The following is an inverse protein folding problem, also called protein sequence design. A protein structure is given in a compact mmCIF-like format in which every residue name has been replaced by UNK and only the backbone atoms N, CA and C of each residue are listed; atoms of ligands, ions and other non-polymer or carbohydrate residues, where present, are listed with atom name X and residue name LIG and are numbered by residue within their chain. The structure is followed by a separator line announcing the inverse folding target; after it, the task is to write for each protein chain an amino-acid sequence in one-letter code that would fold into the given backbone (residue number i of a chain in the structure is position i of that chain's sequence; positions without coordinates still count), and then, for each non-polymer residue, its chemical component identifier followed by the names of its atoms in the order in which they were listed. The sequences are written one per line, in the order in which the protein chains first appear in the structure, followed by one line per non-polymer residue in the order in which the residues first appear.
data_IF_211195591972
#
_entry.id   IF_211195591972
#
_cell.length_a   1.000
_cell.length_b   1.000
_cell.length_c   1.000
_cell.angle_alpha   90.00
_cell.angle_beta   90.00
_cell.angle_gamma   90.00
#
_symmetry.space_group_name_H-M   'P 1'
#
loop_
_entity.id
_entity.type
_entity.pdbx_description
1 polymer ?
#
# COMPACT_ATOMS: atom_id res chain seq x y z
N UNK A 1 21.24 -16.23 1.92
CA UNK A 1 20.05 -16.25 2.52
C UNK A 1 20.07 -14.60 3.02
N UNK A 2 21.20 -14.31 4.31
CA UNK A 2 20.61 -13.28 5.03
C UNK A 2 20.75 -12.29 3.75
N UNK A 3 22.34 -12.18 3.45
CA UNK A 3 23.11 -10.92 2.16
C UNK A 3 22.33 -10.78 1.43
N UNK A 4 21.01 -12.26 0.42
CA UNK A 4 20.36 -11.64 -0.23
C UNK A 4 19.39 -10.67 0.02
N UNK A 5 18.85 -11.45 1.00
CA UNK A 5 17.65 -10.39 1.89
C UNK A 5 18.02 -8.94 2.00
N UNK A 6 19.05 -8.69 2.94
CA UNK A 6 19.17 -7.37 2.85
C UNK A 6 19.36 -6.18 1.60
N UNK A 7 20.14 -7.32 0.51
CA UNK A 7 20.24 -6.71 -0.98
C UNK A 7 18.51 -6.54 -1.42
N UNK A 8 17.62 -7.51 -1.31
CA UNK A 8 16.55 -7.44 -1.81
C UNK A 8 16.00 -5.84 -1.07
N UNK A 9 15.91 -6.02 0.29
CA UNK A 9 15.23 -4.80 0.96
C UNK A 9 16.24 -3.51 0.74
N UNK A 10 17.32 -3.58 0.61
CA UNK A 10 17.55 -2.29 0.21
C UNK A 10 17.58 -1.74 -1.41
N UNK A 11 17.37 -2.80 -1.80
CA UNK A 11 16.81 -2.26 -3.59
C UNK A 11 15.49 -1.84 -3.13
N UNK A 12 14.38 -2.82 -2.16
CA UNK A 12 12.65 -1.97 -2.12
C UNK A 12 12.79 -0.65 -1.46
N UNK A 13 13.72 -0.26 -0.22
CA UNK A 13 13.62 0.94 -0.05
C UNK A 13 14.18 2.08 -1.77
N UNK A 14 15.01 1.92 -2.00
CA UNK A 14 15.47 2.38 -2.77
C UNK A 14 14.60 2.89 -4.25
N UNK A 15 13.40 1.76 -4.33
CA UNK A 15 12.28 1.88 -5.19
C UNK A 15 11.41 2.61 -4.58
N UNK A 16 11.06 2.35 -3.41
CA UNK A 16 10.14 3.34 -2.62
C UNK A 16 10.90 5.11 -2.60
N UNK A 17 12.30 5.03 -2.05
CA UNK A 17 12.46 6.59 -2.11
C UNK A 17 12.46 6.86 -3.50
N UNK A 18 12.20 6.32 -4.36
CA UNK A 18 12.18 6.99 -5.78
C UNK A 18 11.06 7.56 -6.65
N UNK A 19 10.83 8.65 -7.08
CA UNK A 19 9.96 9.76 -6.89
C UNK A 19 9.02 10.17 -5.81
N UNK A 20 7.83 10.72 -5.94
CA UNK A 20 7.00 11.13 -5.59
C UNK A 20 5.77 10.44 -4.90
N UNK A 21 5.33 9.57 -3.98
CA UNK A 21 4.15 8.42 -4.22
C UNK A 21 2.81 9.92 -3.75
N UNK A 22 3.15 10.78 -2.98
CA UNK A 22 2.39 11.28 -2.49
C UNK A 22 1.58 12.06 -3.28
N UNK A 23 2.11 12.46 -4.43
CA UNK A 23 1.32 12.60 -6.33
C UNK A 23 0.56 11.72 -6.49
N UNK A 24 0.84 10.24 -6.30
CA UNK A 24 -0.19 9.18 -7.08
C UNK A 24 -1.33 8.96 -5.55
N UNK A 25 -1.20 8.59 -4.38
CA UNK A 25 -1.52 9.09 -3.43
C UNK A 25 -2.91 9.61 -3.42
N UNK A 26 -2.74 11.03 -3.88
CA UNK A 26 -3.67 11.80 -4.26
C UNK A 26 -4.92 11.68 -5.02
N UNK A 27 -4.84 10.84 -5.72
CA UNK A 27 -5.68 10.31 -7.05
C UNK A 27 -6.98 9.69 -5.66
N UNK A 28 -6.46 9.15 -4.91
CA UNK A 28 -7.47 8.12 -4.21
C UNK A 28 -7.71 8.76 -2.75
N UNK A 29 -7.57 9.56 -2.46
CA UNK A 29 -7.64 10.07 -0.71
C UNK A 29 -8.78 9.97 -0.32
N UNK A 30 -9.91 10.09 -1.06
CA UNK A 30 -11.37 9.55 -0.62
C UNK A 30 -11.66 8.05 -0.01
N UNK A 31 -10.86 7.64 -1.43
CA UNK A 31 -10.90 5.68 -0.99
C UNK A 31 -10.51 5.34 0.57
N UNK A 32 -9.30 6.49 0.80
CA UNK A 32 -8.16 6.00 2.28
C UNK A 32 -8.74 6.72 3.24
N UNK A 33 -9.78 7.80 3.29
CA UNK A 33 -10.96 7.95 4.11
C UNK A 33 -11.85 7.29 4.21
N UNK A 34 -12.46 6.43 3.68
CA UNK A 34 -13.68 5.85 3.40
C UNK A 34 -13.50 4.53 3.74
N UNK A 35 -11.83 4.22 3.79
CA UNK A 35 -11.15 2.96 4.62
C UNK A 35 -11.39 3.50 6.09
N UNK A 36 -10.66 4.38 6.60
CA UNK A 36 -11.04 4.45 8.31
C UNK A 36 -12.36 4.76 8.92
N UNK A 37 -12.91 5.36 7.98
CA UNK A 37 -14.40 5.34 8.26
C UNK A 37 -14.96 4.17 8.79
N UNK A 38 -14.76 2.86 7.80
CA UNK A 38 -15.70 1.75 7.96
C UNK A 38 -14.91 0.80 9.47
N UNK A 39 -13.30 1.47 9.48
CA UNK A 39 -13.19 1.06 10.98
C UNK A 39 -13.38 1.27 12.10
N UNK A 40 -14.13 2.41 12.46
CA UNK A 40 -15.18 2.77 13.20
C UNK A 40 -14.11 3.17 14.38
N UNK A 41 -12.94 4.16 14.14
CA UNK A 41 -12.00 3.84 15.29
C UNK A 41 -13.05 5.08 16.86
N UNK A 42 -12.28 4.62 17.31
CA UNK A 42 -12.81 6.17 19.00
C UNK A 42 -11.64 6.62 18.81
N UNK A 43 -11.90 7.51 19.39
CA UNK A 43 -10.76 8.68 19.67
C UNK A 43 -10.01 8.08 21.25
N UNK A 44 -9.02 8.23 21.26
CA UNK A 44 -7.66 7.05 21.74
C UNK A 44 -7.53 6.13 21.63
N UNK A 45 -7.95 5.66 20.19
CA UNK A 45 -7.38 3.90 20.13
C UNK A 45 -6.55 3.99 19.48
N UNK A 46 -5.33 3.59 19.81
CA UNK A 46 -3.44 3.16 19.73
C UNK A 46 -4.01 2.69 18.45
N UNK A 47 -3.62 3.31 17.49
CA UNK A 47 -3.53 2.57 15.93
C UNK A 47 -2.40 2.58 15.31
N UNK A 48 -1.44 1.73 14.58
CA UNK A 48 -0.47 1.58 14.05
C UNK A 48 -0.34 1.36 12.33
N UNK A 49 -0.34 2.26 11.72
CA UNK A 49 0.00 2.48 10.31
C UNK A 49 1.21 1.40 9.59
N UNK A 50 1.11 0.78 8.77
CA UNK A 50 2.01 -0.34 8.60
C UNK A 50 2.61 -0.11 7.26
N UNK A 51 3.46 0.49 6.59
CA UNK A 51 3.44 0.89 5.58
C UNK A 51 3.31 2.43 5.32
N UNK A 52 3.10 3.16 5.88
CA UNK A 52 2.42 4.08 5.89
C UNK A 52 2.46 5.44 4.58
N UNK A 53 3.83 4.85 4.22
CA UNK A 53 3.85 6.10 3.26
C UNK A 53 3.78 7.72 3.41
N UNK A 54 3.00 8.55 2.61
CA UNK A 54 2.85 9.80 3.14
C UNK A 54 1.76 10.12 4.34
N UNK A 55 1.25 8.86 4.65
CA UNK A 55 0.37 9.04 6.14
C UNK A 55 -1.07 9.11 5.26
N UNK A 56 -1.48 8.23 4.10
CA UNK A 56 -2.90 8.24 3.69
C UNK A 56 -3.74 7.55 4.46
N UNK A 57 -3.52 6.84 5.58
CA UNK A 57 -4.30 6.26 6.22
C UNK A 57 -4.07 6.71 7.77
N UNK A 58 -3.04 7.25 8.06
CA UNK A 58 -2.57 7.89 9.69
C UNK A 58 -3.39 9.17 9.34
N UNK A 59 -3.48 9.99 8.43
CA UNK A 59 -3.77 11.52 8.83
C UNK A 59 -5.35 11.17 8.84
N UNK A 60 -6.60 10.54 8.13
CA UNK A 60 -7.56 10.63 8.60
C UNK A 60 -7.84 10.30 9.91
N UNK A 61 -6.91 8.89 10.10
CA UNK A 61 -7.71 7.89 11.52
C UNK A 61 -7.33 9.23 12.68
N UNK A 62 -5.91 10.29 12.79
CA UNK A 62 -5.75 11.09 13.68
C UNK A 62 -6.56 12.00 13.78
N UNK A 63 -7.03 12.92 12.61
CA UNK A 63 -8.29 13.16 12.57
C UNK A 63 -9.92 13.09 13.63
N UNK A 64 -9.97 11.48 13.50
CA UNK A 64 -10.65 11.18 14.63
C UNK A 64 -10.49 11.38 15.56
N UNK A 65 -9.49 11.58 16.34
CA UNK A 65 -8.55 11.16 17.67
C UNK A 65 -8.06 10.23 18.11
N UNK A 66 -7.70 9.19 17.05
CA UNK A 66 -6.94 8.27 17.27
C UNK A 66 -5.42 8.27 17.65
N UNK A 67 -4.89 7.72 18.46
CA UNK A 67 -3.22 8.17 19.03
C UNK A 67 -2.90 7.44 17.87
N UNK A 68 -2.30 7.89 16.98
CA UNK A 68 -1.68 7.12 15.83
C UNK A 68 -0.15 6.97 15.91
N UNK A 69 0.50 6.03 15.31
CA UNK A 69 1.87 5.81 15.06
C UNK A 69 2.13 5.05 13.65
N UNK A 70 2.73 5.91 12.99
CA UNK A 70 3.13 5.88 11.06
C UNK A 70 4.44 4.83 11.13
N UNK A 71 4.81 4.07 10.31
CA UNK A 71 5.70 3.16 10.53
C UNK A 71 6.28 3.25 8.21
N UNK A 72 7.16 3.33 8.33
CA UNK A 72 7.75 3.13 6.64
C UNK A 72 9.31 2.81 6.42
N UNK A 73 9.26 2.17 5.57
CA UNK A 73 10.67 1.66 4.85
C UNK A 73 11.43 3.12 4.35
N UNK A 74 10.60 3.97 3.69
CA UNK A 74 11.45 4.90 3.05
C UNK A 74 11.00 6.11 4.05
N UNK A 75 12.55 6.74 4.63
CA UNK A 75 12.62 7.86 5.18
C UNK A 75 11.91 9.18 5.00
N UNK A 76 11.71 9.65 3.35
CA UNK A 76 11.05 10.46 2.58
C UNK A 76 9.77 10.43 2.66
N UNK A 77 9.04 9.06 3.08
CA UNK A 77 7.53 8.81 2.84
C UNK A 77 7.34 8.90 4.33
N UNK A 78 8.41 9.24 5.41
CA UNK A 78 8.48 9.20 6.89
C UNK A 78 8.35 10.54 7.28
N UNK A 79 9.47 11.63 6.67
CA UNK A 79 8.94 13.11 6.17
C UNK A 79 8.13 13.78 5.72
N UNK A 80 7.17 12.93 4.58
CA UNK A 80 5.95 13.31 4.16
C UNK A 80 5.05 13.49 5.22
N UNK A 81 5.18 12.50 5.74
CA UNK A 81 4.22 11.96 6.67
C UNK A 81 3.64 12.88 8.13
N UNK A 82 4.89 13.33 8.39
CA UNK A 82 5.51 14.58 9.32
C UNK A 82 5.07 15.51 9.05
N UNK A 83 5.27 16.05 8.02
CA UNK A 83 4.93 17.35 7.43
C UNK A 83 2.93 17.34 7.01
N UNK A 84 2.81 16.29 6.63
CA UNK A 84 1.27 16.28 6.43
C UNK A 84 0.26 16.42 7.56
N UNK A 85 1.33 16.11 8.61
CA UNK A 85 0.31 15.98 10.25
C UNK A 85 0.49 17.40 10.72
N UNK A 86 1.81 17.81 10.43
CA UNK A 86 2.07 19.39 10.90
C UNK A 86 1.10 20.23 10.47
N UNK A 87 0.75 20.12 9.20
CA UNK A 87 0.05 21.00 8.40
C UNK A 87 -1.26 21.10 8.32
N UNK A 88 -1.74 20.16 9.22
CA UNK A 88 -3.31 20.28 9.42
C UNK A 88 -3.58 19.84 11.21
N UNK A 89 -2.16 20.26 12.01
CA UNK A 89 -2.64 20.69 13.66
C UNK A 89 -2.65 19.18 13.74
N UNK A 90 -2.40 18.33 13.70
CA UNK A 90 -2.52 17.27 13.98
C UNK A 90 -1.24 16.64 14.84
N UNK A 91 -1.68 15.67 16.02
CA UNK A 91 -0.78 14.87 16.12
C UNK A 91 -0.53 13.61 16.19
N UNK A 92 0.04 12.84 15.55
CA UNK A 92 0.45 11.51 15.31
C UNK A 92 2.31 11.68 14.75
N UNK A 93 1.98 10.00 15.40
CA UNK A 93 4.09 9.68 15.23
C UNK A 93 4.80 9.12 14.16
N UNK A 94 5.65 9.49 13.45
CA UNK A 94 6.22 8.27 12.81
C UNK A 94 7.52 8.15 12.34
N UNK A 95 7.66 6.91 12.46
CA UNK A 95 8.92 6.28 12.75
C UNK A 95 9.70 5.80 11.40
N UNK A 96 10.80 5.46 11.04
CA UNK A 96 11.52 4.89 9.65
C UNK A 96 11.49 2.99 10.46
N UNK A 97 11.33 2.15 9.56
CA UNK A 97 11.53 0.45 9.85
C UNK A 97 10.72 -0.43 8.85
N UNK A 98 10.68 -1.61 9.15
CA UNK A 98 10.88 -2.73 8.59
C UNK A 98 9.35 -3.16 8.88
N UNK A 99 8.58 -3.65 7.79
CA UNK A 99 7.26 -4.42 8.23
C UNK A 99 7.15 -5.96 8.63
N UNK A 100 8.73 -6.51 8.23
CA UNK A 100 9.33 -7.71 9.19
C UNK A 100 10.15 -7.70 10.13
N UNK A 101 10.04 -6.54 10.55
CA UNK A 101 10.88 -6.33 12.14
C UNK A 101 10.20 -5.16 13.12
N UNK A 102 9.20 -5.19 12.81
CA UNK A 102 8.67 -3.72 13.75
C UNK A 102 9.26 -3.49 15.04
N UNK A 103 9.75 -2.52 15.56
CA UNK A 103 9.97 -1.66 16.54
C UNK A 103 9.19 -2.01 17.35
N UNK A 104 8.30 -2.19 17.84
CA UNK A 104 7.06 -1.91 18.98
C UNK A 104 7.21 -3.57 19.50
N UNK A 105 6.72 -3.03 20.94
CA UNK A 105 6.28 -4.14 21.95
C UNK A 105 5.54 -5.32 21.21
N UNK A 106 5.07 -6.30 22.24
CA UNK A 106 4.07 -6.76 22.00
C UNK A 106 3.06 -6.81 22.76
N UNK A 107 1.65 -6.92 21.64
CA UNK A 107 0.68 -5.96 22.30
C UNK A 107 0.64 -4.93 22.45
N UNK A 108 0.85 -3.95 21.73
CA UNK A 108 0.96 -2.67 22.21
C UNK A 108 0.04 -1.79 21.20
N UNK A 109 -0.64 -2.23 20.33
CA UNK A 109 -1.71 -1.42 19.23
C UNK A 109 -3.03 -2.11 19.36
N UNK A 110 -4.55 -1.49 19.51
CA UNK A 110 -5.91 -1.80 19.55
C UNK A 110 -6.03 -2.31 18.44
N UNK A 111 -5.46 -1.41 17.08
CA UNK A 111 -5.60 -1.56 15.74
C UNK A 111 -4.27 -1.77 14.76
N UNK A 112 -3.59 -2.62 14.40
CA UNK A 112 -2.71 -2.32 13.01
C UNK A 112 -3.35 -2.29 11.75
N UNK A 113 -2.95 -1.32 11.41
CA UNK A 113 -3.86 -1.22 9.49
C UNK A 113 -2.53 -1.30 8.78
N UNK A 114 -2.96 -1.28 7.48
CA UNK A 114 -1.77 -1.00 6.56
C UNK A 114 -2.58 -0.96 4.90
N UNK A 115 -2.38 -0.10 4.58
CA UNK A 115 -3.41 -0.35 3.14
C UNK A 115 -2.79 0.67 2.09
N UNK A 116 -2.34 -1.02 1.31
CA UNK A 116 -1.03 -1.24 0.37
C UNK A 116 0.19 -0.78 0.32
N UNK A 117 0.59 -0.99 1.71
CA UNK A 117 2.15 -1.02 1.66
C UNK A 117 2.83 -2.48 2.17
N UNK A 118 2.21 -2.82 3.51
CA UNK A 118 2.54 -3.88 3.59
C UNK A 118 2.59 -5.23 2.85
N UNK A 119 1.58 -5.12 2.03
CA UNK A 119 1.42 -6.18 0.66
C UNK A 119 2.81 -6.86 0.08
N UNK A 120 4.05 -5.35 -0.03
CA UNK A 120 4.99 -5.24 -0.96
C UNK A 120 6.20 -5.82 0.03
N UNK A 121 6.25 -6.00 1.30
CA UNK A 121 7.17 -7.06 2.12
C UNK A 121 7.59 -8.37 1.50
N UNK A 122 8.75 -8.67 1.59
CA UNK A 122 9.79 -9.69 0.99
C UNK A 122 8.99 -11.23 1.22
N UNK A 123 8.73 -10.84 2.65
CA UNK A 123 8.36 -11.90 3.89
C UNK A 123 7.14 -12.12 4.13
N UNK A 124 5.98 -12.41 3.55
CA UNK A 124 4.63 -11.94 3.91
C UNK A 124 4.18 -12.75 5.28
N UNK A 125 4.68 -14.09 5.54
CA UNK A 125 4.91 -14.70 6.70
C UNK A 125 5.04 -14.57 7.96
N UNK A 126 6.81 -13.49 8.01
CA UNK A 126 7.03 -12.76 8.96
C UNK A 126 6.44 -11.41 9.05
N UNK A 127 5.47 -10.70 8.26
CA UNK A 127 5.14 -9.44 8.07
C UNK A 127 3.47 -9.64 8.71
N UNK A 128 2.92 -11.57 8.39
CA UNK A 128 1.62 -11.61 9.10
C UNK A 128 1.89 -11.95 10.57
N UNK A 129 3.12 -11.99 10.89
CA UNK A 129 3.44 -12.73 12.65
C UNK A 129 3.71 -11.50 13.25
N UNK A 130 4.63 -10.18 12.36
CA UNK A 130 4.63 -8.83 13.22
C UNK A 130 3.30 -8.17 12.97
N UNK A 131 2.38 -7.97 12.48
CA UNK A 131 1.38 -7.28 12.57
C UNK A 131 0.36 -8.02 13.80
N UNK A 132 0.30 -9.44 13.82
CA UNK A 132 0.04 -10.08 15.05
C UNK A 132 0.65 -10.02 16.19
N UNK A 133 2.18 -10.00 16.32
CA UNK A 133 3.09 -10.13 17.52
C UNK A 133 2.40 -8.19 18.35
N UNK A 134 2.60 -7.28 17.33
CA UNK A 134 2.04 -6.10 17.64
C UNK A 134 0.51 -5.48 18.32
N UNK A 135 -0.25 -6.36 17.74
CA UNK A 135 -1.68 -6.20 17.70
C UNK A 135 -1.77 -6.55 19.62
N UNK A 136 -2.61 -6.31 20.13
CA UNK A 136 -3.59 -7.05 21.52
C UNK A 136 -4.34 -8.14 20.87
N UNK A 137 -4.52 -8.81 22.12
CA UNK A 137 -5.64 -9.77 21.86
C UNK A 137 -6.77 -9.15 21.90
N UNK A 138 -7.96 -9.30 20.83
CA UNK A 138 -8.94 -8.86 20.95
C UNK A 138 -8.36 -7.68 19.80
N UNK A 139 -7.70 -7.43 19.68
CA UNK A 139 -7.16 -6.17 18.64
C UNK A 139 -7.28 -6.72 17.15
N UNK A 140 -7.69 -5.51 16.42
CA UNK A 140 -7.94 -5.72 15.12
C UNK A 140 -6.60 -5.61 14.43
N UNK A 141 -6.51 -5.85 13.10
CA UNK A 141 -5.52 -6.41 12.06
C UNK A 141 -6.52 -5.70 10.89
N UNK A 142 -6.03 -4.66 10.03
CA UNK A 142 -7.23 -4.41 8.86
C UNK A 142 -6.85 -3.36 8.16
N UNK A 143 -6.74 -4.56 7.36
CA UNK A 143 -6.10 -4.38 5.61
C UNK A 143 -6.86 -3.85 4.96
N UNK A 144 -5.94 -3.04 3.11
CA UNK A 144 -6.94 -3.18 1.87
C UNK A 144 -5.40 -3.84 1.13
N UNK A 145 -5.66 -4.63 0.41
CA UNK A 145 -4.43 -5.62 -0.29
C UNK A 145 -5.42 -5.21 -1.96
N UNK A 146 -4.64 -4.76 -2.99
CA UNK A 146 -5.21 -5.11 -4.28
C UNK A 146 -4.99 -6.65 -4.74
N UNK A 147 -5.93 -6.76 -4.94
CA UNK A 147 -6.54 -8.13 -6.35
C UNK A 147 -5.81 -8.32 -7.41
N UNK A 148 -5.98 -9.18 -7.48
CA UNK A 148 -4.64 -10.07 -9.08
C UNK A 148 -5.47 -9.79 -9.74
N UNK A 149 -7.24 -9.50 -9.99
CA UNK A 149 -7.79 -9.52 -10.86
C UNK A 149 -8.35 -7.69 -11.28
N UNK A 150 -8.08 -7.04 -9.92
CA UNK A 150 -8.70 -5.62 -10.18
C UNK A 150 -7.28 -4.94 -11.32
N UNK A 151 -7.87 -3.45 -11.18
CA UNK A 151 -7.33 -2.49 -12.29
C UNK A 151 -5.44 -2.57 -12.23
N UNK A 152 -5.41 -2.38 -10.87
CA UNK A 152 -3.69 -2.42 -10.02
C UNK A 152 -3.11 -3.68 -10.56
N UNK A 153 -4.34 -4.84 -10.16
CA UNK A 153 -3.31 -6.26 -10.68
C UNK A 153 -2.85 -6.75 -11.55
N UNK A 154 -3.66 -5.56 -12.49
CA UNK A 154 -3.64 -6.28 -14.39
C UNK A 154 -2.36 -4.96 -14.67
N UNK A 155 -2.19 -4.07 -13.43
CA UNK A 155 -1.10 -2.90 -14.20
C UNK A 155 0.23 -3.81 -13.70
N UNK A 156 0.06 -4.80 -12.75
CA UNK A 156 1.55 -5.27 -12.23
C UNK A 156 1.42 -6.29 -13.14
N UNK A 157 0.82 -7.00 -13.64
CA UNK A 157 1.00 -8.34 -14.74
C UNK A 157 1.74 -7.43 -16.20
N UNK A 158 1.12 -6.51 -16.02
CA UNK A 158 1.91 -5.65 -17.79
C UNK A 158 2.82 -5.42 -17.71
N UNK A 159 3.29 -4.83 -16.48
CA UNK A 159 4.50 -4.17 -16.22
C UNK A 159 5.66 -5.43 -15.81
N UNK A 160 4.88 -6.44 -15.22
CA UNK A 160 6.16 -7.98 -15.12
C UNK A 160 6.09 -8.40 -16.22
N UNK A 161 5.24 -8.25 -17.15
CA UNK A 161 4.83 -9.04 -19.07
C UNK A 161 6.39 -8.15 -20.06
N UNK A 162 7.13 -7.16 -19.15
CA UNK A 162 8.04 -6.33 -19.59
C UNK A 162 9.44 -6.57 -18.80
N UNK A 163 9.55 -6.12 -17.76
CA UNK A 163 10.59 -6.19 -16.20
C UNK A 163 10.11 -7.14 -15.41
N UNK A 164 10.32 -8.53 -15.19
CA UNK A 164 10.28 -9.65 -14.16
C UNK A 164 10.49 -9.09 -12.95
N UNK A 165 9.33 -9.47 -11.85
CA UNK A 165 10.10 -9.38 -10.60
C UNK A 165 11.44 -9.90 -10.02
N UNK A 166 11.81 -9.41 -9.26
CA UNK A 166 13.22 -10.37 -8.60
C UNK A 166 13.07 -11.57 -8.27
N UNK A 167 13.99 -12.36 -8.77
CA UNK A 167 13.11 -13.71 -8.04
C UNK A 167 13.38 -14.45 -6.66
N UNK A 168 12.59 -15.17 -6.28
CA UNK A 168 11.96 -15.38 -5.13
C UNK A 168 11.03 -14.57 -4.26
N UNK A 169 10.73 -12.86 -5.01
CA UNK A 169 10.10 -12.04 -4.55
C UNK A 169 8.55 -12.67 -4.58
N UNK A 170 7.29 -12.90 -3.63
CA UNK A 170 6.14 -13.29 -3.98
C UNK A 170 5.32 -12.71 -4.59
N UNK A 171 4.43 -12.61 -5.22
CA UNK A 171 3.76 -11.40 -5.73
C UNK A 171 2.38 -10.47 -4.58
N UNK A 172 2.92 -9.26 -4.56
CA UNK A 172 2.17 -8.46 -3.64
C UNK A 172 0.74 -8.88 -3.45
N UNK A 173 0.07 -8.98 -4.75
CA UNK A 173 -1.32 -9.32 -4.85
C UNK A 173 -2.03 -10.52 -4.25
N UNK A 174 -1.13 -11.91 -3.59
CA UNK A 174 -1.64 -12.61 -2.87
C UNK A 174 -2.35 -12.67 -1.44
N UNK A 175 -2.18 -11.14 -1.14
CA UNK A 175 -2.78 -10.67 -0.04
C UNK A 175 -4.29 -10.12 -0.44
N UNK A 176 -4.12 -10.02 -1.91
CA UNK A 176 -5.69 -9.23 -2.38
C UNK A 176 -6.34 -11.00 -2.37
N UNK A 177 -6.00 -12.28 -2.10
CA UNK A 177 -7.07 -13.36 -2.41
C UNK A 177 -6.81 -13.60 -1.08
N UNK A 178 -8.02 -13.57 -0.29
CA UNK A 178 -8.68 -14.05 0.86
C UNK A 178 -8.27 -15.78 1.20
N UNK A 179 -8.54 -16.57 0.47
CA UNK A 179 -7.52 -17.71 0.97
C UNK A 179 -6.06 -17.81 1.80
N UNK A 180 -5.30 -17.16 0.88
CA UNK A 180 -4.30 -16.70 1.26
C UNK A 180 -3.71 -15.98 2.62
N UNK A 181 -4.89 -14.87 2.61
CA UNK A 181 -5.26 -14.08 3.95
C UNK A 181 -5.50 -15.26 4.96
N UNK A 182 -6.54 -15.87 4.83
CA UNK A 182 -6.58 -16.76 6.18
C UNK A 182 -5.53 -18.22 5.84
N UNK A 183 -4.86 -18.34 5.25
CA UNK A 183 -3.71 -19.51 5.13
C UNK A 183 -2.68 -18.66 6.83
N UNK A 184 -1.95 -17.52 5.73
CA UNK A 184 -1.42 -16.28 6.67
C UNK A 184 -1.47 -16.08 8.00
N UNK A 185 -3.10 -16.27 7.98
CA UNK A 185 -3.00 -15.47 9.44
C UNK A 185 -3.41 -17.24 10.61
N UNK A 186 -4.21 -18.36 9.76
CA UNK A 186 -4.42 -19.20 10.33
C UNK A 186 -5.14 -18.93 11.59
N UNK A 187 -4.89 -20.34 12.73
CA UNK A 187 -5.47 -20.15 13.95
C UNK A 187 -5.42 -18.73 14.86
N UNK A 188 -4.30 -17.82 14.46
CA UNK A 188 -4.17 -17.09 15.20
C UNK A 188 -5.37 -15.99 15.76
N UNK A 189 -5.91 -15.89 14.96
CA UNK A 189 -7.41 -14.88 14.76
C UNK A 189 -8.33 -15.64 15.41
N UNK A 190 -9.01 -15.19 15.99
CA UNK A 190 -10.63 -15.85 15.94
C UNK A 190 -12.09 -15.15 15.28
N UNK A 191 -11.53 -13.90 14.60
CA UNK A 191 -12.29 -13.87 13.44
C UNK A 191 -11.80 -13.06 12.08
N UNK A 192 -11.73 -13.70 10.95
CA UNK A 192 -11.86 -12.70 9.78
C UNK A 192 -12.66 -12.50 9.06
N UNK A 193 -13.13 -11.08 9.04
CA UNK A 193 -14.04 -10.71 7.44
C UNK A 193 -13.28 -10.15 6.37
N UNK A 194 -13.29 -10.85 5.31
CA UNK A 194 -12.79 -10.69 4.04
C UNK A 194 -13.77 -9.77 3.06
N UNK A 195 -13.98 -8.69 2.44
CA UNK A 195 -14.81 -8.07 1.71
C UNK A 195 -13.96 -7.41 0.80
N UNK A 196 -14.65 -7.57 -0.98
CA UNK A 196 -14.29 -6.94 -1.75
C UNK A 196 -14.74 -5.30 -2.06
N UNK A 197 -13.87 -4.70 -2.16
CA UNK A 197 -14.15 -3.36 -2.06
C UNK A 197 -13.83 -2.53 -3.36
N UNK A 198 -14.26 -1.24 -3.71
CA UNK A 198 -13.66 -0.85 -4.64
C UNK A 198 -13.12 1.31 -4.75
N UNK A 199 -12.08 1.27 -5.23
CA UNK A 199 -11.52 2.20 -5.05
C UNK A 199 -11.26 2.97 -6.19
N UNK A 200 -11.40 4.38 -6.16
CA UNK A 200 -11.40 4.86 -7.85
C UNK A 200 -10.32 6.14 -7.82
N UNK A 201 -9.34 5.95 -8.57
CA UNK A 201 -8.43 6.63 -9.53
C UNK A 201 -8.51 7.84 -9.94
N UNK A 202 -8.81 9.57 -9.40
CA UNK A 202 -9.25 10.46 -10.41
C UNK A 202 -7.50 11.16 -10.90
N UNK A 203 -8.20 11.22 -11.47
CA UNK A 203 -6.89 12.43 -12.29
C UNK A 203 -7.51 13.93 -13.06
N UNK A 204 -6.99 14.62 -12.88
CA UNK A 204 -7.77 15.73 -14.08
C UNK A 204 -7.19 16.06 -15.50
N UNK A 205 -6.62 14.79 -15.77
CA UNK A 205 -5.89 14.82 -17.16
C UNK A 205 -5.92 13.51 -17.78
N UNK A 206 -5.52 12.96 -18.84
CA UNK A 206 -5.63 12.06 -19.81
C UNK A 206 -5.06 10.92 -19.53
N UNK A 207 -5.87 9.67 -19.91
CA UNK A 207 -5.15 8.27 -19.44
C UNK A 207 -3.49 8.14 -20.13
N UNK A 208 -3.06 8.49 -20.88
CA UNK A 208 -1.82 9.18 -21.19
C UNK A 208 -1.60 10.20 -20.42
N UNK A 209 -1.23 11.10 -20.19
CA UNK A 209 -1.14 11.52 -19.32
C UNK A 209 -0.53 10.59 -17.78
N UNK A 210 -1.45 10.12 -17.31
CA UNK A 210 -1.66 9.21 -16.34
C UNK A 210 -0.82 8.17 -16.35
N UNK A 211 0.11 7.93 -17.61
CA UNK A 211 1.24 6.53 -17.34
C UNK A 211 2.57 7.63 -17.36
N UNK A 212 2.43 8.77 -17.64
CA UNK A 212 3.72 9.79 -17.70
C UNK A 212 3.71 10.09 -16.68
N UNK A 213 2.51 10.59 -15.60
CA UNK A 213 2.10 11.00 -14.05
C UNK A 213 2.60 9.53 -13.25
N UNK A 214 2.79 8.59 -13.42
CA UNK A 214 3.25 7.61 -12.67
C UNK A 214 4.74 7.05 -13.01
N UNK A 215 4.82 7.27 -14.84
CA UNK A 215 6.60 6.93 -14.51
C UNK A 215 7.45 8.31 -13.90
N UNK A 216 6.72 9.22 -13.81
CA UNK A 216 7.49 10.65 -13.02
C UNK A 216 7.75 9.99 -11.57
N UNK A 217 6.29 9.53 -11.09
CA UNK A 217 6.15 10.10 -9.33
C UNK A 217 6.23 8.41 -8.99
N UNK A 218 6.19 7.85 -9.44
CA UNK A 218 5.44 5.84 -8.77
C UNK A 218 7.05 5.23 -8.72
N UNK A 219 7.47 4.62 -7.78
CA UNK A 219 8.96 4.33 -8.12
C UNK A 219 9.02 3.24 -8.15
N UNK A 220 7.77 2.43 -8.69
CA UNK A 220 8.15 1.36 -9.17
C UNK A 220 7.83 1.06 -10.70
N UNK A 221 7.34 1.99 -10.50
CA UNK A 221 7.32 2.23 -13.01
C UNK A 221 8.52 2.88 -13.08
N UNK A 222 8.69 3.83 -11.78
CA UNK A 222 10.17 4.55 -12.77
C UNK A 222 11.24 3.82 -12.93
N UNK A 223 11.65 2.60 -11.89
CA UNK A 223 12.35 1.46 -12.23
C UNK A 223 11.90 1.13 -13.09
N UNK A 224 10.81 0.29 -13.68
CA UNK A 224 10.27 -0.48 -14.79
C UNK A 224 10.67 0.34 -15.95
N UNK A 225 10.72 1.14 -16.21
CA UNK A 225 11.16 2.33 -17.35
C UNK A 225 12.43 2.15 -17.63
N UNK A 226 13.47 2.75 -16.62
CA UNK A 226 14.77 2.36 -16.15
C UNK A 226 15.16 1.55 -16.62
N UNK A 227 14.50 0.24 -16.41
CA UNK A 227 15.55 -1.28 -16.89
C UNK A 227 15.34 -1.53 -18.11
N UNK A 228 14.53 -0.89 -18.91
CA UNK A 228 14.34 -1.17 -20.38
C UNK A 228 15.02 0.24 -21.42
N UNK A 229 15.32 -0.70 -22.89
CA UNK A 229 15.99 0.34 -23.85
C UNK A 229 14.77 0.86 -24.20
N UNK A 230 14.93 1.87 -25.57
CA UNK A 230 14.35 2.63 -25.83
C UNK A 230 13.17 2.10 -26.77
N UNK A 231 13.01 1.01 -27.13
CA UNK A 231 12.20 0.23 -27.41
C UNK A 231 11.08 -0.54 -26.63
N UNK A 232 11.46 -1.32 -25.58
CA UNK A 232 10.85 -1.85 -24.25
C UNK A 232 10.56 -0.82 -23.46
N UNK A 233 10.95 0.60 -23.47
CA UNK A 233 9.92 1.74 -23.04
C UNK A 233 9.09 1.89 -23.72
N UNK A 234 8.62 1.97 -25.09
CA UNK A 234 8.11 2.52 -26.11
C UNK A 234 6.96 1.70 -25.58
N UNK A 235 7.30 0.02 -25.84
CA UNK A 235 6.15 -0.84 -25.54
C UNK A 235 5.51 -1.15 -24.14
N UNK A 236 6.43 -1.14 -22.96
CA UNK A 236 5.34 -0.89 -21.88
C UNK A 236 4.61 0.74 -21.48
N UNK A 237 5.11 1.57 -22.28
CA UNK A 237 4.10 2.85 -22.00
C UNK A 237 2.66 2.38 -23.04
N UNK A 238 2.84 2.32 -24.09
CA UNK A 238 1.59 1.60 -24.98
C UNK A 238 0.80 0.81 -24.29
N UNK A 239 1.31 0.16 -23.94
CA UNK A 239 0.58 -1.38 -23.35
C UNK A 239 -0.17 -0.87 -21.71
N UNK A 240 0.46 0.29 -21.26
CA UNK A 240 0.03 0.80 -19.75
C UNK A 240 -1.03 1.75 -20.70
N UNK A 241 -0.67 2.91 -21.44
CA UNK A 241 -2.08 3.82 -21.69
C UNK A 241 -2.80 2.78 -22.56
N UNK A 242 -2.78 1.82 -23.11
CA UNK A 242 -4.50 1.01 -23.31
C UNK A 242 -4.72 0.96 -22.15
N UNK A 243 -4.22 0.57 -20.97
CA UNK A 243 -4.73 -0.93 -20.20
C UNK A 243 -5.24 0.75 -19.35
N UNK A 244 -4.96 1.91 -19.19
CA UNK A 244 -5.42 3.16 -18.91
C UNK A 244 -6.68 3.78 -19.76
N UNK A 245 -6.82 3.47 -20.76
CA UNK A 245 -7.19 4.22 -21.61
C UNK A 245 -8.61 3.19 -22.04
N UNK A 246 -8.97 1.54 -21.91
CA UNK A 246 -10.17 0.68 -21.43
C UNK A 246 -10.67 0.75 -20.41
N UNK A 247 -9.87 1.06 -19.51
CA UNK A 247 -10.55 0.88 -18.05
C UNK A 247 -11.30 2.51 -17.69
N UNK A 248 -10.78 3.40 -18.24
CA UNK A 248 -11.44 5.28 -18.22
C UNK A 248 -12.84 4.97 -18.17
N UNK A 249 -13.59 5.62 -17.14
CA UNK A 249 -14.82 5.93 -17.08
C UNK A 249 -15.11 7.37 -17.49
N UNK A 250 -14.14 7.95 -18.05
CA UNK A 250 -14.14 9.56 -18.60
C UNK A 250 -14.41 9.80 -19.63
N UNK A 251 -15.05 10.45 -20.53
CA UNK A 251 -14.86 10.95 -21.83
C UNK A 251 -14.78 12.27 -21.96
N UNK A 252 -14.13 13.15 -20.94
CA UNK A 252 -13.94 14.55 -20.83
C UNK A 252 -12.69 14.78 -20.75
N UNK A 253 -11.82 14.19 -21.02
CA UNK A 253 -10.45 14.41 -20.95
C UNK A 253 -9.76 14.03 -19.86
N UNK A 254 -10.39 13.72 -18.78
CA UNK A 254 -9.85 13.39 -17.50
C UNK A 254 -10.05 12.06 -17.37
N UNK A 255 -9.23 11.37 -16.73
CA UNK A 255 -9.46 9.91 -15.84
C UNK A 255 -9.90 9.68 -14.51
N UNK A 256 -10.89 8.62 -14.69
CA UNK A 256 -11.83 7.90 -13.58
C UNK A 256 -11.75 6.25 -13.40
N UNK A 257 -10.43 5.43 -13.02
CA UNK A 257 -10.31 4.14 -13.10
C UNK A 257 -10.88 3.54 -11.84
N UNK A 258 -12.08 2.21 -12.03
CA UNK A 258 -12.02 1.78 -10.43
C UNK A 258 -10.82 0.43 -10.16
N UNK A 259 -10.43 0.73 -9.16
CA UNK A 259 -9.98 -1.20 -8.94
C UNK A 259 -10.57 -1.38 -7.59
N UNK A 260 -10.31 -2.78 -8.07
CA UNK A 260 -10.97 -3.59 -6.76
C UNK A 260 -9.55 -4.10 -5.74
N UNK A 261 -10.11 -3.92 -4.27
CA UNK A 261 -9.50 -4.32 -3.62
C UNK A 261 -9.66 -5.38 -1.86
N UNK A 262 -9.00 -6.46 -1.82
CA UNK A 262 -9.43 -6.84 -0.57
C UNK A 262 -9.22 -6.01 0.73
N UNK A 263 -10.56 -5.74 1.40
CA UNK A 263 -10.23 -5.08 3.03
C UNK A 263 -10.80 -6.67 4.02
N UNK A 264 -9.72 -6.53 4.41
CA UNK A 264 -9.43 -7.41 5.10
C UNK A 264 -9.50 -7.20 6.78
N UNK A 265 -10.59 -7.49 7.85
CA UNK A 265 -10.42 -7.29 9.17
C UNK A 265 -10.37 -8.28 9.83
N UNK A 266 -9.57 -8.70 10.39
CA UNK A 266 -8.87 -9.92 11.66
C UNK A 266 -9.10 -9.79 13.21
N UNK A 267 -9.76 -10.25 14.01
CA UNK A 267 -9.79 -10.19 15.41
C UNK A 267 -8.68 -10.80 15.89
N UNK A 268 -7.89 -10.34 16.93
CA UNK A 268 -6.34 -11.07 17.02
C UNK A 268 -6.94 -12.03 18.32
N UNK A 269 -6.77 -13.50 18.26
CA UNK A 269 -7.30 -14.39 19.17
C UNK A 269 -6.48 -13.97 20.36
#
# INVERSE_FOLDING_TARGET
MQPELDTLKSKLKATWTAGDFSQIAKAYTIGAEQFVERLTLQPGTKLLDVACGSGNLAIPAARIGADVTGMDLAPEMVLQARQNAEREGLTAHFDEGDAEALQYDDNAFDVVATMFGAMFAPRPDVTASELLRVCKPGGRIAMANWTPTGFIGQMFKTTAGHVPPPAGMPSPVLWGVEATVRERFGSRVSSLDATAQTIFFRFPFSPVDVVEHFRTFYGPTQKAFGALDENGQAALRKDLENLWSEHNQKTDGTTEVASEYLEVVATKA
#
